data_IF_832646021935
#
_entry.id   IF_832646021935
#
_cell.length_a   1.000
_cell.length_b   1.000
_cell.length_c   1.000
_cell.angle_alpha   90.00
_cell.angle_beta   90.00
_cell.angle_gamma   90.00
#
_symmetry.space_group_name_H-M   'P 1'
#
loop_
_entity.id
_entity.type
_entity.pdbx_description
1 polymer ?
#
# COMPACT_ATOMS: atom_id res chain seq x y z
N UNK A 1 3.77 18.53 -11.30
CA UNK A 1 4.45 17.44 -10.42
C UNK A 1 4.39 16.83 -9.08
N UNK A 2 4.23 16.40 -8.59
CA UNK A 2 4.27 16.63 -7.50
C UNK A 2 5.43 16.36 -6.73
N UNK A 3 6.19 16.62 -5.79
CA UNK A 3 7.20 16.34 -5.25
C UNK A 3 7.12 16.14 -4.04
N UNK A 4 7.46 14.61 -3.35
CA UNK A 4 7.25 14.60 -1.90
C UNK A 4 8.25 14.90 -1.41
N UNK A 5 7.92 15.23 0.14
CA UNK A 5 9.04 15.25 1.47
C UNK A 5 9.76 14.09 1.81
N UNK A 6 10.51 14.21 3.16
CA UNK A 6 11.54 13.42 3.25
C UNK A 6 10.87 12.16 3.75
N UNK A 7 9.54 11.90 4.03
CA UNK A 7 9.00 10.74 5.10
C UNK A 7 7.79 10.61 4.19
N UNK A 8 7.88 9.45 3.79
CA UNK A 8 6.99 8.81 2.81
C UNK A 8 6.26 7.42 3.43
N UNK A 9 4.88 7.67 3.96
CA UNK A 9 4.04 6.44 4.78
C UNK A 9 3.53 5.15 3.96
N UNK A 10 3.81 3.74 4.21
CA UNK A 10 3.41 2.89 3.50
C UNK A 10 2.07 2.77 4.13
N UNK A 11 0.24 2.50 3.72
CA UNK A 11 -0.47 1.94 5.01
C UNK A 11 -1.60 0.78 4.06
N UNK A 12 -1.72 0.04 5.17
CA UNK A 12 -3.58 -0.13 4.20
C UNK A 12 -4.45 0.67 4.13
N UNK A 13 -4.85 0.57 2.85
CA UNK A 13 -6.98 1.37 2.54
C UNK A 13 -7.10 -0.10 2.09
N UNK A 14 -8.94 0.47 2.38
CA UNK A 14 -9.61 -0.17 1.63
C UNK A 14 -10.72 0.27 1.14
N UNK A 15 -11.19 0.19 -0.22
CA UNK A 15 -12.26 0.94 -0.76
C UNK A 15 -13.37 -0.30 -0.68
N UNK A 16 -14.30 0.13 -0.24
CA UNK A 16 -16.19 -0.62 -0.19
C UNK A 16 -16.37 -0.44 -1.46
N UNK A 17 -16.63 -1.90 -2.05
CA UNK A 17 -17.64 -1.82 -3.19
C UNK A 17 -19.07 -2.50 -2.88
N UNK A 18 -19.98 -1.76 -3.96
CA UNK A 18 -21.71 -2.52 -3.36
C UNK A 18 -21.93 -2.60 -4.37
N UNK A 19 -21.28 -3.31 -5.08
CA UNK A 19 -21.84 -4.14 -6.50
C UNK A 19 -21.56 -5.88 -6.77
N UNK A 20 -21.60 -6.45 -7.87
CA UNK A 20 -21.19 -7.70 -8.01
C UNK A 20 -20.20 -7.50 -9.38
N UNK A 21 -19.74 -8.57 -8.91
CA UNK A 21 -18.01 -8.74 -9.61
C UNK A 21 -16.80 -8.49 -9.33
N UNK A 22 -16.63 -8.06 -8.05
CA UNK A 22 -15.52 -6.91 -7.94
C UNK A 22 -14.43 -7.91 -8.21
N UNK A 23 -13.22 -7.11 -8.66
CA UNK A 23 -11.93 -7.81 -8.85
C UNK A 23 -10.94 -7.52 -7.54
N UNK A 24 -9.89 -8.72 -7.02
CA UNK A 24 -9.56 -8.87 -6.24
C UNK A 24 -10.69 -8.50 -4.71
N UNK A 25 -11.51 -8.98 -4.23
CA UNK A 25 -12.28 -8.99 -3.43
C UNK A 25 -11.74 -9.55 -1.99
N UNK A 26 -11.45 -8.67 -0.93
CA UNK A 26 -10.54 -9.03 -0.06
C UNK A 26 -11.51 -8.79 1.01
N UNK A 27 -11.81 -9.50 2.20
CA UNK A 27 -12.16 -9.13 3.58
C UNK A 27 -11.43 -8.76 4.29
N UNK A 28 -11.35 -8.08 5.18
CA UNK A 28 -10.26 -7.28 6.01
C UNK A 28 -11.43 -6.54 7.09
N UNK A 29 -11.81 -7.17 8.31
CA UNK A 29 -12.46 -7.48 9.97
C UNK A 29 -12.31 -5.84 10.21
N UNK A 30 -11.03 -5.72 10.52
CA UNK A 30 -10.71 -4.43 11.23
C UNK A 30 -11.15 -3.35 10.64
N UNK A 31 -11.39 -2.85 9.33
CA UNK A 31 -12.06 -1.92 8.62
C UNK A 31 -13.48 -1.45 8.70
N UNK A 32 -13.69 -0.49 8.99
CA UNK A 32 -14.94 0.32 8.45
C UNK A 32 -16.20 -0.50 8.13
N UNK A 33 -15.47 -0.84 6.52
CA UNK A 33 -16.31 -1.46 5.53
C UNK A 33 -15.19 -2.67 5.54
N UNK A 34 -15.44 -3.96 5.50
CA UNK A 34 -14.88 -5.08 6.03
C UNK A 34 -14.57 -5.54 4.71
N UNK A 35 -15.37 -5.44 3.46
CA UNK A 35 -15.69 -6.23 2.56
C UNK A 35 -15.16 -4.86 1.60
N UNK A 36 -14.19 -5.21 0.05
CA UNK A 36 -13.85 -4.53 -0.69
C UNK A 36 -12.64 -4.56 -1.12
N UNK A 37 -12.10 -3.79 -1.60
CA UNK A 37 -10.71 -3.94 -2.41
C UNK A 37 -9.45 -3.50 -1.32
N UNK A 38 -8.62 -4.17 -0.74
CA UNK A 38 -7.43 -3.43 -0.21
C UNK A 38 -6.61 -3.14 -1.26
N UNK A 39 -5.84 -2.17 -0.94
CA UNK A 39 -4.24 -1.65 -1.70
C UNK A 39 -3.34 -1.01 -0.26
N UNK A 40 -2.00 -1.49 -0.91
CA UNK A 40 -0.87 -0.86 -0.21
C UNK A 40 -1.18 0.82 -0.50
N UNK A 41 -1.06 1.90 0.25
CA UNK A 41 -0.92 2.97 -0.54
C UNK A 41 0.37 3.36 0.41
N UNK A 42 1.31 4.61 -0.39
CA UNK A 42 2.07 5.27 -0.03
C UNK A 42 1.51 6.60 -0.51
N UNK A 43 2.20 7.77 0.28
CA UNK A 43 1.65 8.80 0.79
C UNK A 43 2.82 9.81 1.26
N UNK A 44 2.73 11.29 1.22
CA UNK A 44 3.67 11.94 1.51
C UNK A 44 3.01 12.20 3.22
N UNK A 45 4.16 12.03 4.10
CA UNK A 45 3.49 12.57 5.53
C UNK A 45 3.12 13.63 5.76
N UNK A 46 3.82 14.70 4.86
CA UNK A 46 3.09 16.67 5.43
C UNK A 46 2.02 16.88 4.72
N UNK A 47 2.06 16.55 3.23
CA UNK A 47 0.44 17.04 2.28
C UNK A 47 -0.33 15.88 2.43
N UNK A 48 -0.12 14.68 2.76
CA UNK A 48 -0.86 13.62 3.17
C UNK A 48 -1.56 13.31 1.60
N UNK A 49 -0.97 13.92 0.25
CA UNK A 49 -1.19 13.01 -0.87
C UNK A 49 -1.16 11.82 -1.27
N UNK A 50 -1.73 10.74 -1.39
CA UNK A 50 -1.77 9.26 -1.94
C UNK A 50 -0.97 9.81 -3.36
N UNK A 51 0.70 9.10 -3.35
CA UNK A 51 1.71 9.29 -4.61
C UNK A 51 1.11 7.99 -5.55
N UNK A 52 0.97 6.78 -4.72
CA UNK A 52 1.18 5.17 -5.43
C UNK A 52 0.32 4.34 -4.70
N UNK A 53 -0.53 3.52 -5.19
CA UNK A 53 -0.67 2.40 -5.19
C UNK A 53 -0.44 1.35 -5.50
N UNK A 54 -0.44 0.38 -4.01
CA UNK A 54 -0.46 -1.21 -5.27
C UNK A 54 -1.68 -2.10 -4.72
N UNK A 55 -2.07 -2.71 -5.82
CA UNK A 55 -3.51 -3.80 -5.41
C UNK A 55 -2.91 -4.92 -4.89
N UNK A 56 -3.76 -5.29 -4.02
CA UNK A 56 -3.53 -6.67 -3.28
C UNK A 56 -4.16 -7.69 -3.95
N UNK A 57 -4.11 -9.04 -4.12
CA UNK A 57 -4.63 -10.48 -4.56
C UNK A 57 -5.06 -10.50 -5.70
N UNK A 58 -3.76 -9.76 -6.52
CA UNK A 58 -3.87 -9.52 -8.02
C UNK A 58 -3.55 -11.19 -8.67
N UNK A 59 -4.12 -11.67 -9.56
CA UNK A 59 -4.15 -12.76 -10.05
C UNK A 59 -2.62 -13.12 -10.85
N UNK A 60 -2.20 -11.79 -11.46
CA UNK A 60 -0.93 -11.21 -12.02
C UNK A 60 0.18 -11.01 -11.05
N UNK A 61 1.32 -12.02 -11.18
CA UNK A 61 2.68 -11.47 -10.33
C UNK A 61 3.03 -10.19 -10.56
N UNK A 62 4.04 -9.56 -9.80
CA UNK A 62 4.08 -8.70 -9.73
C UNK A 62 5.57 -8.71 -9.95
N UNK A 63 6.07 -7.28 -10.08
CA UNK A 63 7.55 -6.74 -10.18
C UNK A 63 8.22 -7.61 -8.60
N UNK A 64 9.14 -7.98 -8.18
CA UNK A 64 9.69 -8.82 -7.38
C UNK A 64 9.44 -9.94 -6.49
N UNK A 65 8.04 -10.31 -7.42
CA UNK A 65 7.09 -11.14 -6.83
C UNK A 65 7.97 -12.70 -6.86
N UNK A 66 9.13 -13.04 -7.68
CA UNK A 66 9.15 -14.26 -7.95
C UNK A 66 10.96 -14.26 -7.50
N UNK A 67 11.39 -13.20 -6.87
CA UNK A 67 12.63 -12.78 -6.51
C UNK A 67 12.61 -13.33 -5.14
N UNK A 68 13.92 -14.80 -5.02
CA UNK A 68 14.00 -15.85 -4.44
C UNK A 68 14.54 -15.04 -2.71
N UNK A 69 13.36 -15.24 -1.19
CA UNK A 69 13.81 -14.42 0.10
C UNK A 69 13.12 -13.41 -0.38
N UNK A 70 12.54 -12.97 -1.16
CA UNK A 70 11.63 -11.18 -1.19
C UNK A 70 10.39 -11.88 -0.71
N UNK A 71 10.19 -11.64 0.79
CA UNK A 71 8.65 -11.38 1.37
C UNK A 71 7.42 -10.55 0.23
N UNK A 72 6.37 -11.16 0.67
CA UNK A 72 5.50 -9.58 -0.49
C UNK A 72 5.47 -8.82 0.24
N UNK A 73 5.22 -7.98 1.39
CA UNK A 73 5.44 -6.90 2.00
C UNK A 73 6.59 -5.59 1.23
N UNK A 74 7.85 -6.87 1.66
CA UNK A 74 8.88 -5.93 0.54
C UNK A 74 8.59 -5.86 -0.42
N UNK A 75 8.27 -6.70 -1.29
CA UNK A 75 8.02 -6.62 -2.49
C UNK A 75 7.14 -5.61 -2.79
N UNK A 76 5.91 -5.03 -2.61
CA UNK A 76 5.64 -4.26 -2.35
C UNK A 76 6.11 -2.93 -1.76
N UNK A 77 6.42 -2.69 -0.78
CA UNK A 77 7.04 -1.31 -0.19
C UNK A 77 8.35 -1.42 -1.39
N UNK A 78 9.00 -1.95 -1.83
CA UNK A 78 9.90 -1.85 -3.14
C UNK A 78 9.01 -1.07 -4.44
N UNK A 79 7.87 -1.90 -4.71
CA UNK A 79 7.31 -1.25 -5.80
C UNK A 79 6.77 0.18 -5.44
N UNK A 80 5.91 0.37 -4.66
CA UNK A 80 5.79 1.54 -4.04
C UNK A 80 7.10 2.71 -4.25
N UNK A 81 7.97 2.42 -3.74
CA UNK A 81 9.15 3.42 -3.41
C UNK A 81 9.88 3.84 -4.26
N UNK A 82 9.95 2.91 -5.32
CA UNK A 82 10.70 3.31 -6.62
C UNK A 82 11.00 4.19 -7.51
N UNK A 83 10.55 4.47 -7.30
CA UNK A 83 10.45 6.59 -8.14
C UNK A 83 11.74 7.01 -7.36
N UNK A 84 11.57 6.72 -5.88
CA UNK A 84 12.22 7.66 -4.89
C UNK A 84 13.90 7.04 -4.69
N UNK A 85 14.20 5.76 -5.13
CA UNK A 85 15.33 4.80 -4.95
C UNK A 85 16.59 5.56 -4.91
N UNK A 86 17.47 6.05 -3.99
CA UNK A 86 18.79 6.76 -4.03
C UNK A 86 18.55 8.06 -3.63
N UNK A 87 17.15 8.46 -3.39
CA UNK A 87 16.69 9.71 -3.06
C UNK A 87 16.99 10.49 -1.47
N UNK A 88 17.60 9.61 -1.17
CA UNK A 88 17.96 10.01 0.98
C UNK A 88 16.62 9.79 1.82
N UNK A 89 15.15 9.62 0.87
CA UNK A 89 13.80 9.83 1.74
C UNK A 89 13.51 8.19 2.71
N UNK A 90 12.84 8.54 3.54
CA UNK A 90 12.57 7.55 4.55
C UNK A 90 10.90 6.75 4.32
N UNK A 91 11.04 6.03 4.18
CA UNK A 91 9.69 5.18 4.13
C UNK A 91 9.34 4.45 5.31
N UNK A 92 8.19 5.05 6.13
CA UNK A 92 7.43 4.56 7.70
C UNK A 92 6.23 3.52 6.75
N UNK A 93 6.63 2.41 7.11
CA UNK A 93 5.68 0.43 7.42
C UNK A 93 4.29 1.12 8.84
N UNK A 94 3.29 1.91 8.62
CA UNK A 94 2.42 1.27 9.26
C UNK A 94 1.89 0.28 9.81
N UNK A 95 2.19 -0.86 10.09
CA UNK A 95 1.64 -1.62 10.72
C UNK A 95 0.24 -2.25 11.77
N UNK A 96 -0.42 -1.36 10.67
CA UNK A 96 -1.92 -1.91 11.65
C UNK A 96 -1.97 -1.51 13.28
N UNK A 97 -0.62 -0.92 13.77
CA UNK A 97 -1.05 -0.09 15.20
C UNK A 97 -2.13 0.86 15.34
N UNK A 98 -3.42 0.74 15.20
CA UNK A 98 -4.74 1.44 16.44
C UNK A 98 -3.47 1.79 17.91
N UNK A 99 -3.52 3.12 17.77
CA UNK A 99 -2.96 3.64 19.41
C UNK A 99 -3.87 2.99 19.93
N UNK A 100 -3.75 2.54 21.39
CA UNK A 100 -4.98 2.58 22.03
C UNK A 100 -5.19 3.72 22.67
N UNK A 101 -6.71 4.02 22.61
CA UNK A 101 -7.45 5.00 23.11
C UNK A 101 -7.36 4.88 24.69
#
# INVERSE_FOLDING_TARGET
MIIPGKHLVVNESMNQWLDTGMPNLKKVLRKPHPIGQEFKTLADNHCYCILRIDTVSDPCPKEYDKDSGMKKLTATVKRLVKPWFGSGRTSLLTLGLVRPT
#
